data_IF_243316176736
#
_entry.id   IF_243316176736
#
_cell.length_a   1.000
_cell.length_b   1.000
_cell.length_c   1.000
_cell.angle_alpha   90.00
_cell.angle_beta   90.00
_cell.angle_gamma   90.00
#
_symmetry.space_group_name_H-M   'P 1'
#
loop_
_entity.id
_entity.type
_entity.pdbx_description
1 polymer ?
#
# COMPACT_ATOMS: atom_id res chain seq x y z
N UNK A 1 -19.47 -39.13 19.00
CA UNK A 1 -18.94 -37.79 19.04
C UNK A 1 -20.25 -37.48 19.55
N UNK A 2 -19.91 -35.92 20.56
CA UNK A 2 -20.72 -35.68 21.73
C UNK A 2 -21.53 -34.15 21.19
N UNK A 3 -22.08 -33.46 20.91
CA UNK A 3 -22.66 -32.60 20.65
C UNK A 3 -22.21 -31.43 21.32
N UNK A 4 -21.70 -31.54 21.96
CA UNK A 4 -20.31 -30.56 22.57
C UNK A 4 -19.37 -30.67 21.93
N UNK A 5 -18.37 -31.81 21.64
CA UNK A 5 -17.46 -31.66 20.73
C UNK A 5 -17.83 -31.02 19.31
N UNK A 6 -18.80 -31.19 18.77
CA UNK A 6 -19.23 -30.60 17.60
C UNK A 6 -19.40 -28.58 17.68
N UNK A 7 -20.41 -28.77 18.57
CA UNK A 7 -20.02 -27.07 19.05
C UNK A 7 -18.52 -26.08 19.03
N UNK A 8 -18.02 -26.97 19.67
CA UNK A 8 -16.41 -26.72 19.62
C UNK A 8 -15.57 -26.34 18.70
N UNK A 9 -16.14 -27.56 17.49
CA UNK A 9 -15.24 -27.31 16.80
C UNK A 9 -15.61 -26.22 15.86
N UNK A 10 -16.87 -26.00 15.75
CA UNK A 10 -17.72 -24.94 15.14
C UNK A 10 -17.24 -23.75 15.42
N UNK A 11 -16.84 -23.38 17.51
CA UNK A 11 -16.96 -21.96 17.57
C UNK A 11 -14.85 -21.90 17.17
N UNK A 12 -14.19 -22.80 16.95
CA UNK A 12 -13.14 -22.71 16.25
C UNK A 12 -12.60 -21.94 15.57
N UNK A 13 -13.18 -22.86 14.32
CA UNK A 13 -13.32 -22.69 13.16
C UNK A 13 -13.84 -21.02 12.56
N UNK A 14 -14.96 -20.96 13.42
CA UNK A 14 -15.28 -19.34 13.07
C UNK A 14 -14.32 -18.33 13.41
N UNK A 15 -13.79 -18.58 14.71
CA UNK A 15 -13.07 -17.99 15.43
C UNK A 15 -11.30 -17.73 14.17
N UNK A 16 -10.94 -18.92 13.75
CA UNK A 16 -9.73 -18.71 12.92
C UNK A 16 -10.62 -18.24 11.79
N UNK A 17 -11.31 -18.11 10.73
CA UNK A 17 -11.81 -17.42 9.56
C UNK A 17 -11.82 -15.78 10.33
N UNK A 18 -12.47 -15.31 11.71
CA UNK A 18 -12.67 -13.64 12.04
C UNK A 18 -11.34 -13.38 11.65
N UNK A 19 -10.40 -14.29 12.63
CA UNK A 19 -8.42 -13.97 12.58
C UNK A 19 -8.08 -13.66 11.27
N UNK A 20 -8.25 -14.64 10.47
CA UNK A 20 -7.68 -14.55 8.81
C UNK A 20 -8.47 -13.70 8.10
N UNK A 21 -9.64 -13.32 8.14
CA UNK A 21 -10.18 -11.99 7.43
C UNK A 21 -10.10 -10.68 8.14
N UNK A 22 -9.46 -10.59 9.04
CA UNK A 22 -8.99 -9.37 10.06
C UNK A 22 -7.51 -8.96 9.77
N UNK A 23 -6.75 -10.09 9.79
CA UNK A 23 -5.03 -10.41 8.84
C UNK A 23 -5.29 -9.77 7.58
N UNK A 24 -6.34 -10.52 6.78
CA UNK A 24 -5.78 -10.27 5.17
C UNK A 24 -6.11 -8.53 5.13
N UNK A 25 -7.19 -8.38 5.75
CA UNK A 25 -7.69 -6.80 5.33
C UNK A 25 -6.74 -5.70 6.44
N UNK A 26 -6.14 -5.93 7.31
CA UNK A 26 -4.95 -5.26 7.64
C UNK A 26 -3.77 -5.06 7.05
N UNK A 27 -3.38 -6.00 6.29
CA UNK A 27 -2.28 -6.11 5.41
C UNK A 27 -2.73 -5.69 3.81
N UNK A 28 -3.94 -5.37 3.48
CA UNK A 28 -4.74 -4.84 2.89
C UNK A 28 -4.50 -3.06 2.88
N UNK A 29 -5.07 -2.95 4.00
CA UNK A 29 -5.09 -1.77 4.59
C UNK A 29 -3.53 -0.76 4.61
N UNK A 30 -3.08 -1.45 4.86
CA UNK A 30 -1.36 -1.39 4.60
C UNK A 30 -0.89 -1.01 3.41
N UNK A 31 -1.12 -2.00 2.79
CA UNK A 31 -0.75 -1.59 0.94
C UNK A 31 -1.32 -0.28 0.46
N UNK A 32 -2.50 -0.08 0.84
CA UNK A 32 -3.28 1.01 0.20
C UNK A 32 -2.85 2.32 1.01
N UNK A 33 -2.53 2.36 2.61
CA UNK A 33 -1.40 3.10 2.84
C UNK A 33 -0.42 3.73 2.22
N UNK A 34 0.35 2.56 2.07
CA UNK A 34 1.63 2.66 1.34
C UNK A 34 1.84 3.63 0.15
N UNK A 35 0.42 2.78 -0.97
CA UNK A 35 -0.05 3.54 -1.93
C UNK A 35 -0.08 5.26 -2.32
N UNK A 36 -0.60 5.45 -1.31
CA UNK A 36 -0.98 6.76 -1.19
C UNK A 36 -0.04 7.53 -0.38
N UNK A 37 0.70 7.11 0.59
CA UNK A 37 2.33 7.64 0.64
C UNK A 37 2.76 8.01 -0.81
N UNK A 38 2.92 7.00 -1.32
CA UNK A 38 3.83 6.85 -2.50
C UNK A 38 3.66 7.62 -3.53
N UNK A 39 1.94 7.99 -3.73
CA UNK A 39 1.64 9.07 -4.41
C UNK A 39 1.69 10.50 -4.06
N UNK A 40 2.31 10.50 -2.81
CA UNK A 40 2.02 12.23 -2.00
C UNK A 40 3.79 12.18 -2.56
N UNK A 41 4.87 11.36 -2.40
CA UNK A 41 5.68 11.59 -2.71
C UNK A 41 6.22 11.54 -4.21
N UNK A 42 5.17 11.31 -5.20
CA UNK A 42 5.22 11.44 -6.29
C UNK A 42 5.11 12.73 -6.96
N UNK A 43 4.21 13.51 -5.92
CA UNK A 43 3.50 15.05 -6.22
C UNK A 43 5.30 15.73 -5.84
N UNK A 44 5.24 15.21 -4.30
CA UNK A 44 6.52 16.44 -3.45
C UNK A 44 7.54 16.27 -4.58
N UNK A 45 7.98 15.29 -5.32
CA UNK A 45 9.75 15.10 -6.61
C UNK A 45 9.11 15.66 -7.68
N UNK A 46 7.71 15.98 -7.78
CA UNK A 46 7.27 16.94 -9.40
C UNK A 46 7.70 15.57 -10.30
N UNK A 47 7.28 14.40 -9.68
CA UNK A 47 7.70 13.28 -11.09
C UNK A 47 6.30 13.43 -11.70
N UNK A 48 4.76 13.60 -11.29
CA UNK A 48 3.61 13.66 -11.70
C UNK A 48 2.87 15.24 -10.95
N UNK A 49 2.65 16.21 -11.51
CA UNK A 49 1.94 17.30 -11.20
C UNK A 49 0.53 16.91 -10.47
N UNK A 50 -0.18 17.91 -9.52
CA UNK A 50 -0.95 17.21 -8.89
C UNK A 50 -2.31 17.05 -10.09
N UNK A 51 -2.52 18.38 -11.00
CA UNK A 51 -3.69 18.21 -12.16
C UNK A 51 -3.22 17.07 -13.17
N UNK A 52 -1.93 16.43 -13.70
CA UNK A 52 -2.06 15.44 -14.16
C UNK A 52 -2.31 14.47 -13.78
N UNK A 53 -1.60 14.19 -12.29
CA UNK A 53 -2.22 12.71 -11.33
C UNK A 53 -3.57 12.68 -11.38
N UNK A 54 -4.94 13.95 -11.12
CA UNK A 54 -6.22 13.60 -11.29
C UNK A 54 -6.73 13.14 -12.57
N UNK A 55 -5.86 13.44 -13.49
CA UNK A 55 -6.50 13.62 -14.98
C UNK A 55 -6.74 12.15 -15.29
N UNK A 56 -4.91 11.35 -14.99
CA UNK A 56 -4.53 10.56 -14.79
C UNK A 56 -5.17 9.05 -14.03
N UNK A 57 -5.69 9.70 -13.25
CA UNK A 57 -6.89 8.71 -12.25
C UNK A 57 -7.72 8.49 -13.13
N UNK A 58 -8.82 9.90 -13.22
CA UNK A 58 -9.62 9.80 -13.87
C UNK A 58 -10.09 9.18 -15.21
N UNK A 59 -8.82 8.98 -15.97
CA UNK A 59 -8.73 7.94 -17.44
C UNK A 59 -8.34 6.73 -17.05
N UNK A 60 -8.30 6.40 -15.83
CA UNK A 60 -7.47 4.87 -15.27
C UNK A 60 -5.95 4.57 -15.40
N UNK A 61 -5.35 5.65 -16.12
CA UNK A 61 -3.92 5.74 -16.64
C UNK A 61 -3.18 5.70 -15.29
N UNK A 62 -2.91 5.94 -14.16
CA UNK A 62 -2.23 6.08 -13.23
C UNK A 62 -2.55 5.09 -12.70
N UNK A 63 -1.15 4.22 -12.32
CA UNK A 63 -1.20 2.89 -11.38
C UNK A 63 -0.42 3.31 -10.29
N UNK A 64 -0.71 2.85 -9.11
CA UNK A 64 0.98 3.25 -8.02
C UNK A 64 0.24 1.88 -6.94
N UNK A 65 1.30 1.22 -6.79
CA UNK A 65 1.60 -0.57 -6.29
C UNK A 65 3.36 -0.02 -5.55
N UNK A 66 2.52 -0.68 -3.82
CA UNK A 66 4.07 -0.81 -3.11
C UNK A 66 3.73 -2.44 -2.63
N UNK A 67 5.01 -2.09 -2.25
CA UNK A 67 5.38 -3.61 -1.34
C UNK A 67 6.22 -3.00 0.28
N UNK A 68 5.62 -3.39 1.27
CA UNK A 68 6.61 -3.34 2.40
C UNK A 68 7.22 -4.00 2.61
N UNK A 69 8.74 -3.37 2.55
CA UNK A 69 10.35 -4.39 2.79
C UNK A 69 10.68 -4.26 4.15
N UNK A 70 9.90 -3.55 4.93
CA UNK A 70 10.31 -3.63 6.62
C UNK A 70 9.73 -2.61 7.48
N UNK A 71 10.49 -2.24 8.23
CA UNK A 71 10.09 -1.48 9.63
C UNK A 71 11.31 -0.64 10.59
N UNK A 72 11.31 0.72 10.35
CA UNK A 72 12.38 1.21 11.39
C UNK A 72 11.49 2.38 12.19
N UNK A 73 11.54 1.07 13.52
CA UNK A 73 11.10 2.14 14.99
C UNK A 73 9.38 1.79 14.32
N UNK A 74 8.79 3.16 14.52
CA UNK A 74 7.36 3.66 14.00
C UNK A 74 6.74 3.47 12.69
N UNK A 75 7.95 3.40 11.69
CA UNK A 75 7.57 3.70 10.16
C UNK A 75 8.36 2.49 9.60
N UNK A 76 7.14 2.31 8.59
CA UNK A 76 7.51 1.48 7.40
C UNK A 76 8.07 1.82 6.24
N UNK A 77 9.30 0.80 5.87
CA UNK A 77 9.68 0.83 4.82
C UNK A 77 9.03 0.17 3.44
N UNK A 78 9.00 0.58 2.47
CA UNK A 78 8.20 0.34 0.78
C UNK A 78 9.20 0.23 0.29
N UNK A 79 9.20 -0.52 -1.09
CA UNK A 79 9.04 -0.30 -2.55
C UNK A 79 8.29 -0.09 -3.01
N UNK A 80 8.22 0.88 -4.39
CA UNK A 80 6.96 0.83 -4.93
C UNK A 80 6.77 1.30 -6.24
N UNK A 81 6.01 1.25 -7.31
CA UNK A 81 6.10 1.99 -8.36
C UNK A 81 5.08 3.05 -8.95
N UNK A 82 5.30 4.07 -8.88
CA UNK A 82 4.77 5.11 -10.14
C UNK A 82 4.10 4.81 -11.43
N UNK A 83 3.40 4.89 -11.67
CA UNK A 83 3.47 4.78 -13.73
C UNK A 83 2.17 5.49 -13.91
N UNK A 84 2.60 6.98 -14.83
CA UNK A 84 1.11 7.29 -15.81
C UNK A 84 1.51 7.01 -16.98
N UNK A 85 0.91 6.10 -17.91
CA UNK A 85 0.97 5.71 -19.00
C UNK A 85 0.36 6.87 -20.49
N UNK A 86 -0.51 7.70 -19.80
CA UNK A 86 -0.67 9.10 -20.83
C UNK A 86 0.43 9.79 -21.10
N UNK A 87 1.22 9.82 -20.12
CA UNK A 87 2.49 10.73 -20.01
C UNK A 87 3.84 9.88 -20.33
N UNK A 88 3.89 8.63 -20.63
CA UNK A 88 4.96 7.75 -20.34
C UNK A 88 6.02 8.15 -19.24
N UNK A 89 5.31 8.09 -17.87
CA UNK A 89 5.60 8.44 -16.31
C UNK A 89 6.20 7.02 -15.55
N UNK A 90 7.06 6.76 -15.35
CA UNK A 90 7.29 6.15 -15.11
C UNK A 90 8.46 5.50 -13.39
N UNK A 91 8.34 5.49 -12.50
CA UNK A 91 9.60 5.66 -11.79
C UNK A 91 9.07 4.79 -10.51
N UNK A 92 10.63 4.03 -10.10
CA UNK A 92 10.59 2.95 -8.81
C UNK A 92 11.10 3.83 -7.59
N UNK A 93 10.27 3.88 -6.56
CA UNK A 93 10.87 4.10 -5.56
C UNK A 93 11.11 3.34 -4.52
N UNK A 94 12.23 3.54 -3.50
CA UNK A 94 12.32 3.09 -2.19
C UNK A 94 11.78 4.50 -1.26
N UNK A 95 11.07 4.40 -0.01
CA UNK A 95 10.48 5.22 0.55
C UNK A 95 10.15 5.04 2.44
N UNK A 96 10.25 5.52 3.06
CA UNK A 96 10.10 5.55 4.16
C UNK A 96 8.64 6.34 4.60
N UNK A 97 7.86 5.80 5.75
CA UNK A 97 6.75 6.47 6.03
C UNK A 97 5.92 5.55 7.07
N UNK A 98 5.43 6.81 8.04
CA UNK A 98 4.52 6.73 9.21
C UNK A 98 3.15 5.98 9.18
N UNK A 99 3.02 5.38 9.68
CA UNK A 99 1.84 4.03 9.31
C UNK A 99 0.61 5.42 10.05
N UNK A 100 0.68 6.49 11.00
CA UNK A 100 -0.32 7.27 11.02
C UNK A 100 -0.63 8.14 10.63
N UNK A 101 0.04 8.81 10.11
CA UNK A 101 0.13 10.39 9.14
C UNK A 101 -0.11 10.07 7.33
N UNK A 102 1.05 9.27 7.67
CA UNK A 102 0.99 8.99 5.47
C UNK A 102 1.21 9.71 4.75
N UNK A 103 1.41 10.95 5.64
CA UNK A 103 1.75 12.18 4.70
C UNK A 103 3.12 12.68 5.33
N UNK A 104 4.00 13.32 3.95
CA UNK A 104 5.00 13.47 4.28
C UNK A 104 6.30 12.37 4.14
N UNK A 105 6.27 11.50 3.19
CA UNK A 105 6.74 10.27 3.35
C UNK A 105 8.62 10.46 3.09
N UNK A 106 9.51 10.08 3.58
CA UNK A 106 11.13 10.20 2.90
C UNK A 106 11.25 9.40 2.32
N UNK A 107 11.73 10.22 1.11
CA UNK A 107 12.62 9.40 -0.11
C UNK A 107 13.81 8.92 0.15
N UNK A 108 14.02 7.25 0.23
CA UNK A 108 15.65 6.53 0.32
C UNK A 108 15.97 6.74 -0.97
N UNK A 109 15.61 5.91 -2.31
CA UNK A 109 15.90 5.77 -3.72
C UNK A 109 14.53 6.01 -4.11
N UNK A 110 15.42 6.56 -5.73
CA UNK A 110 14.09 6.49 -6.59
C UNK A 110 15.04 6.20 -8.07
N UNK A 111 14.40 6.06 -8.96
CA UNK A 111 14.93 5.52 -10.44
C UNK A 111 13.62 5.18 -11.35
N UNK A 112 14.03 6.12 -12.73
CA UNK A 112 12.86 5.52 -13.57
C UNK A 112 12.90 4.37 -14.05
N UNK A 113 11.72 3.58 -14.56
CA UNK A 113 11.61 2.07 -14.80
C UNK A 113 12.58 2.00 -15.91
N UNK A 114 13.93 2.34 -16.35
CA UNK A 114 14.20 2.02 -17.68
C UNK A 114 13.84 0.29 -18.40
#
# INVERSE_FOLDING_TARGET
MSKVTIGFICITFAASYFTYSSYISSEKLKTVNSDMALSYLAHNQKWIEQTDQLRAINRGQFTVTSVIIGKVGADYISDGKVEDKGNSICYTARYQWNAQTRENPTLLDANKCY
#
